data_IF_688772434466
#
_entry.id   IF_688772434466
#
_cell.length_a   1.000
_cell.length_b   1.000
_cell.length_c   1.000
_cell.angle_alpha   90.00
_cell.angle_beta   90.00
_cell.angle_gamma   90.00
#
_symmetry.space_group_name_H-M   'P 1'
#
loop_
_entity.id
_entity.type
_entity.pdbx_description
1 polymer ?
#
# COMPACT_ATOMS: atom_id res chain seq x y z
N UNK A 1 16.98 -0.46 -26.20
CA UNK A 1 17.32 0.90 -25.87
C UNK A 1 16.32 0.79 -24.17
N UNK A 2 15.54 0.61 -23.65
CA UNK A 2 14.69 0.94 -22.32
C UNK A 2 14.96 -0.30 -21.35
N UNK A 3 15.31 -1.31 -21.78
CA UNK A 3 16.04 -2.34 -21.12
C UNK A 3 17.39 -2.01 -20.41
N UNK A 4 18.42 -1.37 -21.58
CA UNK A 4 19.50 -0.78 -20.58
C UNK A 4 19.73 -0.10 -19.99
N UNK A 5 18.56 0.93 -20.43
CA UNK A 5 18.40 2.29 -19.35
C UNK A 5 17.95 1.37 -18.33
N UNK A 6 17.05 0.89 -17.72
CA UNK A 6 16.67 0.18 -16.71
C UNK A 6 18.12 -0.54 -15.94
N UNK A 7 18.67 -1.24 -16.83
CA UNK A 7 19.90 -2.23 -16.08
C UNK A 7 21.18 -0.67 -15.59
N UNK A 8 21.58 0.45 -16.14
CA UNK A 8 22.10 1.16 -15.37
C UNK A 8 21.83 1.79 -14.04
N UNK A 9 20.35 1.77 -13.77
CA UNK A 9 19.53 2.79 -12.76
C UNK A 9 19.55 1.57 -11.34
N UNK A 10 19.47 0.34 -11.94
CA UNK A 10 19.56 -0.64 -11.34
C UNK A 10 19.92 -0.73 -9.77
N UNK A 11 21.09 -0.14 -9.37
CA UNK A 11 21.94 0.03 -8.06
C UNK A 11 20.72 1.45 -7.33
N UNK A 12 20.34 2.27 -7.86
CA UNK A 12 19.52 3.38 -7.46
C UNK A 12 18.10 2.74 -6.86
N UNK A 13 17.45 2.14 -7.61
CA UNK A 13 16.37 1.38 -7.53
C UNK A 13 16.62 0.68 -6.47
N UNK A 14 17.27 -0.14 -6.08
CA UNK A 14 17.89 -1.13 -4.57
C UNK A 14 17.89 0.04 -3.86
N UNK A 15 18.70 1.20 -3.51
CA UNK A 15 18.74 1.94 -2.76
C UNK A 15 17.47 1.84 -2.38
N UNK A 16 16.74 2.95 -3.17
CA UNK A 16 15.32 3.42 -3.17
C UNK A 16 14.19 2.31 -2.57
N UNK A 17 14.34 0.85 -2.75
CA UNK A 17 13.56 -0.12 -2.03
C UNK A 17 13.78 -0.46 -0.92
N UNK A 18 15.46 -0.28 -0.70
CA UNK A 18 16.13 -0.79 1.08
C UNK A 18 15.45 0.46 1.91
N UNK A 19 15.56 1.56 1.23
CA UNK A 19 14.82 2.91 2.07
C UNK A 19 13.16 2.93 2.47
N UNK A 20 12.37 2.40 1.04
CA UNK A 20 10.87 2.07 1.55
C UNK A 20 10.56 0.95 2.59
N UNK A 21 11.55 -0.07 2.75
CA UNK A 21 11.89 -1.23 3.48
C UNK A 21 11.28 -0.43 4.94
N UNK A 22 12.66 -0.15 4.71
CA UNK A 22 12.63 0.87 6.15
C UNK A 22 11.96 1.62 6.65
N UNK A 23 11.34 2.50 5.98
CA UNK A 23 10.35 3.55 6.37
C UNK A 23 9.15 2.32 6.59
N UNK A 24 8.62 1.79 5.97
CA UNK A 24 7.46 1.10 5.83
C UNK A 24 7.59 0.41 7.38
N UNK A 25 8.69 -0.60 7.89
CA UNK A 25 8.90 -1.43 8.94
C UNK A 25 9.05 -0.44 10.13
N UNK A 26 9.82 0.47 9.80
CA UNK A 26 9.65 2.04 11.11
C UNK A 26 7.83 2.00 11.41
N UNK A 27 7.40 2.84 10.08
CA UNK A 27 6.21 2.83 10.18
C UNK A 27 5.22 2.17 11.14
N UNK A 28 5.31 0.57 10.49
CA UNK A 28 4.86 -0.68 11.48
C UNK A 28 5.15 -0.83 13.03
N UNK A 29 5.97 -0.56 13.01
CA UNK A 29 6.55 -0.76 14.63
C UNK A 29 6.09 0.28 15.64
N UNK A 30 6.29 1.41 14.89
CA UNK A 30 5.51 2.78 16.07
C UNK A 30 3.62 2.73 15.91
N UNK A 31 3.09 2.33 14.95
CA UNK A 31 1.83 1.80 14.80
C UNK A 31 1.46 0.78 15.85
N UNK A 32 2.10 -0.14 15.76
CA UNK A 32 1.75 -1.01 17.18
C UNK A 32 2.26 -0.07 17.94
N UNK A 33 3.71 0.20 18.58
CA UNK A 33 3.88 0.65 19.68
C UNK A 33 2.78 2.02 20.51
N UNK A 34 2.44 2.55 19.49
CA UNK A 34 1.38 3.35 20.26
C UNK A 34 0.24 3.19 20.30
N UNK A 35 0.14 1.77 19.30
CA UNK A 35 -1.43 1.27 19.41
C UNK A 35 -1.88 0.82 20.96
N UNK A 36 -0.72 -0.28 21.33
CA UNK A 36 -0.47 -0.38 22.86
C UNK A 36 -0.51 0.32 23.75
N UNK A 37 0.55 1.48 23.67
CA UNK A 37 0.19 2.72 24.80
C UNK A 37 -1.08 3.49 24.75
N UNK A 38 -1.51 3.80 23.87
CA UNK A 38 -2.70 4.71 24.23
C UNK A 38 -3.94 3.38 24.50
N UNK A 39 -3.85 1.91 24.18
CA UNK A 39 -4.42 1.43 24.93
C UNK A 39 -4.52 1.14 26.37
N UNK A 40 -2.97 0.88 27.05
CA UNK A 40 -2.41 1.14 28.38
C UNK A 40 -3.14 2.55 29.36
N UNK A 41 -3.01 3.79 28.70
CA UNK A 41 -2.98 4.83 28.57
C UNK A 41 -4.85 5.29 29.19
N UNK A 42 -5.91 4.78 28.27
CA UNK A 42 -7.27 4.92 28.03
C UNK A 42 -7.18 3.95 29.43
N UNK A 43 -7.00 3.08 29.77
CA UNK A 43 -7.40 2.14 31.10
C UNK A 43 -8.13 3.10 31.96
N UNK A 44 -7.28 4.50 32.47
CA UNK A 44 -7.66 5.29 33.10
C UNK A 44 -8.83 6.08 32.90
N UNK A 45 -10.12 5.82 31.91
CA UNK A 45 -10.75 6.53 31.17
C UNK A 45 -11.90 7.61 32.16
N UNK A 46 -11.69 8.55 32.20
CA UNK A 46 -12.73 9.78 32.34
C UNK A 46 -13.68 9.81 31.15
N UNK A 47 -15.16 9.87 31.66
CA UNK A 47 -16.14 9.33 31.08
C UNK A 47 -16.99 10.29 30.01
N UNK A 48 -15.99 10.52 28.68
CA UNK A 48 -16.03 11.14 27.86
C UNK A 48 -15.86 10.02 26.65
N UNK A 49 -17.29 9.64 26.03
CA UNK A 49 -16.88 9.04 24.90
C UNK A 49 -16.20 9.78 23.73
N UNK A 50 -14.66 8.99 23.84
CA UNK A 50 -13.90 9.52 22.45
C UNK A 50 -14.35 9.28 21.19
N UNK A 51 -15.47 7.86 20.72
CA UNK A 51 -15.81 7.46 19.61
C UNK A 51 -16.84 8.90 18.83
N UNK A 52 -17.29 9.90 19.69
CA UNK A 52 -17.87 11.29 19.35
C UNK A 52 -16.98 12.12 18.65
N UNK A 53 -16.29 12.24 19.01
CA UNK A 53 -15.13 13.32 18.34
C UNK A 53 -14.25 12.58 17.28
N UNK A 54 -14.00 11.23 17.24
CA UNK A 54 -12.93 10.24 16.32
C UNK A 54 -13.38 9.97 14.72
N UNK A 55 -12.76 10.20 13.66
CA UNK A 55 -13.75 9.62 12.44
C UNK A 55 -13.50 8.05 12.13
N UNK A 56 -14.54 7.81 11.64
CA UNK A 56 -14.46 5.83 11.29
C UNK A 56 -12.88 5.50 11.03
N UNK A 57 -12.38 6.40 9.56
CA UNK A 57 -11.25 6.48 9.04
C UNK A 57 -10.22 6.11 10.66
N UNK A 58 -9.93 6.87 11.27
CA UNK A 58 -8.98 7.08 12.48
C UNK A 58 -9.51 6.39 13.41
N UNK A 59 -10.46 5.37 13.11
CA UNK A 59 -10.72 4.38 14.59
C UNK A 59 -10.71 3.15 14.21
N UNK A 60 -10.85 2.76 12.60
CA UNK A 60 -10.40 1.84 11.83
C UNK A 60 -8.93 1.47 11.64
N UNK A 61 -7.57 2.60 11.45
CA UNK A 61 -6.79 2.83 10.87
C UNK A 61 -5.87 1.79 11.37
N UNK A 62 -5.95 0.85 12.50
CA UNK A 62 -5.09 -0.59 12.97
C UNK A 62 -5.62 -1.66 12.12
N UNK A 63 -7.55 -1.61 11.96
CA UNK A 63 -7.53 -3.13 11.40
C UNK A 63 -7.18 -2.99 9.59
N UNK A 64 -7.16 -1.46 8.73
CA UNK A 64 -6.98 -1.59 7.86
C UNK A 64 -5.03 -1.61 7.32
N UNK A 65 -4.16 -0.86 8.43
CA UNK A 65 -3.04 -1.03 8.26
C UNK A 65 -2.62 -2.45 8.51
N UNK A 66 -3.36 -3.38 9.39
CA UNK A 66 -3.17 -4.67 9.09
C UNK A 66 -3.33 -5.73 8.21
N UNK A 67 -4.64 -5.22 7.48
CA UNK A 67 -4.67 -5.65 5.98
C UNK A 67 -4.11 -5.17 4.92
N UNK A 68 -3.29 -4.14 5.36
CA UNK A 68 -2.26 -3.59 4.46
C UNK A 68 -0.88 -4.69 4.10
N UNK A 69 -0.23 -4.67 5.96
CA UNK A 69 0.61 -5.35 6.48
C UNK A 69 0.11 -7.29 5.55
N UNK A 70 -0.58 -7.30 5.93
CA UNK A 70 -0.83 -8.69 4.97
C UNK A 70 -0.60 -9.01 3.40
N UNK A 71 -1.54 -7.75 2.95
CA UNK A 71 -1.01 -7.34 1.23
C UNK A 71 0.34 -7.53 1.19
N UNK A 72 0.96 -6.72 1.92
CA UNK A 72 2.46 -6.83 1.66
C UNK A 72 3.17 -8.03 1.64
N UNK A 73 3.21 -9.09 2.62
CA UNK A 73 3.76 -10.12 2.75
C UNK A 73 3.23 -10.90 1.50
N UNK A 74 2.67 -11.10 1.41
CA UNK A 74 1.52 -11.97 -0.07
C UNK A 74 2.21 -11.21 -1.04
N UNK A 75 2.24 -9.74 -1.59
CA UNK A 75 2.62 -9.07 -2.81
C UNK A 75 4.28 -9.23 -2.35
N UNK A 76 5.20 -9.39 -1.85
CA UNK A 76 6.42 -9.54 -1.66
C UNK A 76 6.68 -11.06 -2.35
N UNK A 77 5.92 -11.82 -1.19
CA UNK A 77 6.44 -13.56 -1.55
C UNK A 77 5.99 -13.54 -2.44
N UNK A 78 4.91 -13.22 -3.70
CA UNK A 78 4.51 -14.39 -4.90
C UNK A 78 4.68 -13.37 -6.06
N UNK A 79 4.75 -11.64 -5.88
CA UNK A 79 5.32 -11.09 -7.12
C UNK A 79 6.89 -10.85 -6.89
N UNK A 80 6.98 -9.83 -5.86
CA UNK A 80 8.39 -9.33 -5.81
C UNK A 80 9.42 -10.73 -5.90
N UNK A 81 9.73 -11.21 -4.73
CA UNK A 81 10.42 -12.32 -4.66
C UNK A 81 10.38 -12.91 -5.84
N UNK A 82 8.91 -13.69 -6.73
CA UNK A 82 9.52 -14.89 -7.91
C UNK A 82 10.31 -14.00 -9.12
N UNK A 83 10.10 -12.85 -9.18
CA UNK A 83 10.30 -11.51 -10.04
C UNK A 83 11.85 -11.83 -9.77
N UNK A 84 12.69 -11.50 -8.80
CA UNK A 84 13.90 -11.85 -8.71
C UNK A 84 14.88 -13.08 -8.48
N UNK A 85 13.73 -13.98 -8.70
CA UNK A 85 13.93 -15.36 -8.60
C UNK A 85 14.19 -15.83 -10.15
N UNK A 86 13.18 -15.05 -10.70
CA UNK A 86 13.59 -15.68 -12.61
C UNK A 86 14.65 -14.90 -13.04
N UNK A 87 15.05 -13.62 -12.07
CA UNK A 87 16.21 -12.77 -13.25
C UNK A 87 17.80 -13.74 -12.50
N UNK A 88 17.84 -14.58 -11.66
CA UNK A 88 18.72 -15.29 -11.06
C UNK A 88 18.59 -16.86 -12.00
N UNK A 89 17.30 -17.11 -12.36
CA UNK A 89 17.60 -18.34 -12.99
C UNK A 89 17.63 -18.42 -14.36
N UNK A 90 17.54 -17.22 -15.21
CA UNK A 90 17.66 -17.15 -16.87
C UNK A 90 16.73 -18.13 -17.10
N UNK A 91 15.47 -18.23 -16.38
CA UNK A 91 13.55 -18.78 -17.02
C UNK A 91 13.56 -18.32 -18.54
N UNK A 92 13.35 -19.11 -19.35
CA UNK A 92 12.69 -18.54 -20.43
C UNK A 92 11.09 -17.91 -20.39
N UNK A 93 10.65 -18.14 -19.15
CA UNK A 93 9.29 -17.46 -18.50
C UNK A 93 9.19 -15.82 -18.35
N UNK A 94 8.56 -15.13 -19.18
CA UNK A 94 8.47 -13.56 -18.46
C UNK A 94 7.62 -13.15 -17.45
N UNK A 95 8.14 -12.38 -16.83
CA UNK A 95 7.74 -11.83 -15.49
C UNK A 95 5.99 -11.33 -15.76
N UNK A 96 5.62 -11.21 -16.98
CA UNK A 96 4.29 -11.34 -17.59
C UNK A 96 3.56 -12.53 -17.18
N UNK A 97 4.20 -13.77 -17.82
CA UNK A 97 3.73 -14.77 -17.60
C UNK A 97 3.63 -15.44 -16.05
N UNK A 98 3.74 -15.16 -15.40
CA UNK A 98 3.99 -15.38 -14.18
C UNK A 98 3.27 -14.60 -13.21
N UNK A 99 2.97 -13.02 -13.47
CA UNK A 99 1.51 -12.74 -13.13
C UNK A 99 0.16 -12.92 -13.57
N UNK A 100 0.46 -13.86 -14.37
CA UNK A 100 -1.13 -14.32 -15.68
C UNK A 100 -1.38 -15.62 -14.59
N UNK A 101 -0.35 -16.55 -13.54
CA UNK A 101 -0.62 -17.60 -13.30
C UNK A 101 -2.07 -18.10 -12.66
N UNK A 102 -2.57 -18.69 -13.14
CA UNK A 102 -3.81 -19.09 -12.07
C UNK A 102 -3.61 -19.91 -10.89
N UNK A 103 -2.71 -19.89 -10.30
CA UNK A 103 -2.41 -20.12 -8.97
C UNK A 103 -2.53 -18.75 -7.62
N UNK A 104 -3.06 -19.84 -6.28
CA UNK A 104 -2.91 -19.02 -5.12
C UNK A 104 -1.85 -17.66 -4.76
N UNK A 105 -1.86 -16.82 -4.67
CA UNK A 105 -0.65 -15.44 -5.10
C UNK A 105 -0.18 -14.59 -5.83
N UNK A 106 -1.20 -15.37 -7.40
CA UNK A 106 -0.49 -14.65 -8.16
C UNK A 106 -1.86 -13.97 -9.06
N UNK A 107 -2.14 -12.90 -10.08
CA UNK A 107 -3.56 -12.31 -10.59
C UNK A 107 -4.09 -13.21 -11.06
N UNK A 108 -3.53 -13.94 -12.01
CA UNK A 108 -4.67 -14.48 -12.86
C UNK A 108 -5.54 -15.63 -11.86
N UNK A 109 -5.05 -15.92 -10.69
CA UNK A 109 -6.38 -16.51 -9.55
C UNK A 109 -7.23 -15.88 -9.09
N UNK A 110 -8.42 -16.18 -9.48
CA UNK A 110 -9.58 -14.91 -9.14
C UNK A 110 -9.81 -14.88 -7.26
N UNK A 111 -9.12 -15.56 -6.78
CA UNK A 111 -9.66 -15.15 -5.03
C UNK A 111 -8.48 -14.31 -4.53
N UNK A 112 -7.18 -14.40 -5.43
CA UNK A 112 -5.98 -13.25 -4.81
C UNK A 112 -6.76 -12.18 -5.89
N UNK A 113 -6.86 -12.26 -6.89
CA UNK A 113 -7.17 -11.00 -7.63
C UNK A 113 -8.24 -10.31 -6.82
N UNK A 114 -9.49 -10.78 -6.49
CA UNK A 114 -10.21 -10.12 -5.23
C UNK A 114 -9.64 -9.80 -4.14
N UNK A 115 -8.43 -10.12 -3.01
CA UNK A 115 -8.30 -9.92 -2.15
C UNK A 115 -7.48 -8.58 -2.40
N UNK A 116 -6.50 -8.55 -3.60
CA UNK A 116 -5.57 -7.33 -4.13
C UNK A 116 -6.23 -6.48 -4.00
N UNK A 117 -7.75 -6.61 -4.89
CA UNK A 117 -9.00 -5.30 -5.44
C UNK A 117 -9.11 -4.76 -3.54
N UNK A 118 -9.50 -5.91 -3.05
CA UNK A 118 -9.56 -5.21 -1.25
C UNK A 118 -8.82 -4.75 -0.63
N UNK A 119 -7.92 -4.92 -0.59
CA UNK A 119 -6.58 -4.77 -0.13
C UNK A 119 -5.89 -3.19 -0.75
N UNK A 120 -6.40 -2.76 -2.12
CA UNK A 120 -6.05 -1.76 -2.92
C UNK A 120 -6.94 -0.89 -2.35
N UNK A 121 -8.26 -0.89 -1.84
CA UNK A 121 -9.29 0.03 -1.71
C UNK A 121 -8.81 -0.37 -0.09
N UNK A 122 -8.60 -0.59 0.68
CA UNK A 122 -8.24 -0.63 2.19
C UNK A 122 -6.54 0.80 2.26
N UNK A 123 -5.92 0.31 1.24
CA UNK A 123 -4.38 1.09 0.69
C UNK A 123 -5.21 2.56 0.32
N UNK A 124 -6.07 2.93 -0.58
CA UNK A 124 -6.46 3.86 -1.05
C UNK A 124 -7.11 4.86 0.77
N UNK A 125 -7.85 4.09 1.06
CA UNK A 125 -8.35 4.52 2.75
C UNK A 125 -7.25 5.19 3.29
N UNK A 126 -6.31 4.37 3.78
CA UNK A 126 -5.37 4.53 4.30
C UNK A 126 -4.51 5.30 4.15
N UNK A 127 -4.04 5.45 2.77
CA UNK A 127 -3.45 6.77 2.34
C UNK A 127 -4.14 8.41 2.44
N UNK A 128 -5.09 8.35 2.53
CA UNK A 128 -6.13 9.37 2.46
C UNK A 128 -6.11 9.83 3.60
N UNK A 129 -6.09 8.66 4.76
CA UNK A 129 -6.15 9.73 6.06
C UNK A 129 -4.62 9.86 6.33
N UNK A 130 -3.86 9.25 6.17
CA UNK A 130 -2.25 9.55 6.45
C UNK A 130 -2.00 10.72 5.71
N UNK A 131 -2.53 11.31 4.87
CA UNK A 131 -2.03 12.44 4.07
C UNK A 131 -2.93 13.65 4.54
N UNK A 132 -4.39 13.55 4.81
CA UNK A 132 -4.84 14.41 5.71
C UNK A 132 -4.65 14.68 7.55
N UNK A 133 -3.45 13.75 7.96
CA UNK A 133 -3.38 13.50 9.40
C UNK A 133 -1.84 14.52 9.33
N UNK A 134 -1.25 13.94 8.12
CA UNK A 134 0.25 14.51 8.09
C UNK A 134 0.02 16.09 7.56
N UNK A 135 -0.89 16.68 6.88
CA UNK A 135 -1.11 17.91 6.44
C UNK A 135 -1.60 18.85 7.55
N UNK A 136 -2.18 18.34 8.49
CA UNK A 136 -2.67 18.65 9.97
C UNK A 136 -1.22 19.14 10.63
N UNK A 137 -1.10 18.03 10.44
CA UNK A 137 0.67 17.97 11.59
C UNK A 137 1.47 19.25 11.30
N UNK A 138 1.58 19.40 10.09
CA UNK A 138 2.26 20.77 9.36
C UNK A 138 1.68 21.69 9.33
N UNK A 139 0.76 22.04 10.22
CA UNK A 139 -0.06 23.40 10.03
C UNK A 139 -0.36 23.78 9.05
N UNK A 140 -0.78 23.07 7.81
CA UNK A 140 -1.05 23.21 6.54
C UNK A 140 -2.25 23.43 5.99
N UNK A 141 -3.37 22.91 6.88
CA UNK A 141 -4.90 23.01 7.11
C UNK A 141 -5.56 24.68 6.90
N UNK A 142 -5.04 25.48 7.68
CA UNK A 142 -5.54 26.51 7.65
C UNK A 142 -5.01 27.28 6.36
N UNK A 143 -3.95 27.19 5.86
CA UNK A 143 -3.47 28.00 4.24
C UNK A 143 -4.03 27.76 3.17
N UNK A 144 -4.61 28.77 2.14
CA UNK A 144 -5.06 28.93 1.31
C UNK A 144 -4.04 27.83 0.07
N UNK A 145 -2.83 27.24 0.51
CA UNK A 145 -2.24 26.27 -0.24
C UNK A 145 -2.71 24.54 -0.33
N UNK A 146 -3.78 24.51 1.25
CA UNK A 146 -4.59 23.41 1.01
C UNK A 146 -4.91 22.69 0.49
N UNK A 147 -6.16 23.29 0.02
CA UNK A 147 -6.95 22.79 -1.25
C UNK A 147 -5.63 22.57 -2.43
N UNK A 148 -4.76 23.16 -2.98
CA UNK A 148 -3.77 22.73 -4.28
C UNK A 148 -3.30 20.71 -3.30
N UNK A 149 -2.47 21.43 -2.21
CA UNK A 149 -1.86 20.45 -1.48
C UNK A 149 -2.85 19.19 -1.78
N UNK A 150 -4.14 19.16 -1.17
CA UNK A 150 -5.13 18.14 -0.46
C UNK A 150 -5.70 17.36 -2.18
N UNK A 151 -6.54 18.74 -3.24
CA UNK A 151 -6.30 17.87 -4.70
C UNK A 151 -5.00 17.34 -4.96
N UNK A 152 -3.75 17.45 -5.08
CA UNK A 152 -2.62 16.85 -5.50
C UNK A 152 -2.19 15.42 -5.05
N UNK A 153 -3.08 15.65 -3.73
CA UNK A 153 -2.81 14.22 -2.64
C UNK A 153 -3.81 13.10 -3.46
N UNK A 154 -4.36 13.24 -4.23
CA UNK A 154 -6.05 12.81 -5.13
C UNK A 154 -4.95 11.71 -5.81
N UNK A 155 -3.68 11.78 -6.51
CA UNK A 155 -3.64 10.94 -7.56
C UNK A 155 -2.70 10.07 -6.34
N UNK A 156 -2.63 10.37 -5.38
CA UNK A 156 -1.38 9.11 -4.59
C UNK A 156 -2.80 8.26 -3.85
N UNK A 157 -3.56 8.72 -3.09
CA UNK A 157 -4.96 7.74 -2.78
C UNK A 157 -5.91 7.20 -3.75
N UNK A 158 -6.41 8.08 -5.00
CA UNK A 158 -7.44 7.75 -5.87
C UNK A 158 -6.94 7.29 -7.39
N UNK A 159 -6.23 8.40 -8.09
CA UNK A 159 -5.84 8.16 -9.21
C UNK A 159 -4.91 6.80 -9.34
N UNK A 160 -3.69 6.78 -8.68
CA UNK A 160 -3.11 5.23 -8.45
C UNK A 160 -3.79 3.69 -7.87
N UNK A 161 -4.38 3.75 -6.96
CA UNK A 161 -5.20 2.91 -6.75
C UNK A 161 -5.83 2.25 -7.75
N UNK A 162 -7.15 3.28 -8.29
CA UNK A 162 -7.30 2.78 -9.22
C UNK A 162 -7.30 2.20 -10.92
N UNK A 163 -5.93 2.96 -11.05
CA UNK A 163 -5.35 2.48 -12.22
C UNK A 163 -4.59 0.56 -11.74
N UNK A 164 -4.13 0.67 -10.79
CA UNK A 164 -3.80 -0.70 -10.72
C UNK A 164 -5.12 -1.73 -10.28
N UNK A 165 -6.16 -1.08 -9.89
CA UNK A 165 -7.74 -1.89 -9.87
C UNK A 165 -8.33 -2.29 -11.28
N UNK A 166 -7.86 -1.28 -12.51
CA UNK A 166 -8.25 -1.56 -13.35
C UNK A 166 -7.31 -2.71 -14.06
N UNK A 167 -6.37 -2.48 -13.69
CA UNK A 167 -4.83 -3.56 -14.40
C UNK A 167 -5.73 -4.59 -14.10
N UNK A 168 -6.35 -5.28 -12.53
CA UNK A 168 -6.37 -6.45 -11.93
C UNK A 168 -7.59 -6.72 -13.20
N UNK A 169 -8.24 -5.72 -13.11
CA UNK A 169 -9.63 -6.43 -13.86
C UNK A 169 -9.35 -6.51 -15.09
N UNK A 170 -8.71 -6.04 -15.79
CA UNK A 170 -8.38 -6.36 -17.26
C UNK A 170 -7.66 -7.45 -17.90
N UNK A 171 -6.69 -8.25 -16.14
CA UNK A 171 -6.46 -9.16 -16.39
C UNK A 171 -7.26 -10.52 -15.98
N UNK A 172 -8.59 -10.17 -15.38
CA UNK A 172 -9.86 -11.21 -15.00
C UNK A 172 -10.67 -11.27 -16.15
N UNK A 173 -10.81 -10.31 -16.89
CA UNK A 173 -11.39 -10.21 -18.02
C UNK A 173 -10.87 -10.79 -19.31
N UNK A 174 -9.45 -11.31 -19.16
CA UNK A 174 -9.05 -11.40 -20.04
C UNK A 174 -8.42 -10.70 -21.27
N UNK A 175 -8.96 -9.10 -20.74
CA UNK A 175 -8.43 -8.42 -21.90
C UNK A 175 -6.58 -8.24 -22.01
N UNK A 176 -6.17 -8.45 -21.15
CA UNK A 176 -4.55 -8.31 -21.04
C UNK A 176 -4.41 -10.35 -21.05
N UNK A 177 -3.95 -10.35 -21.93
CA UNK A 177 -3.71 -12.31 -22.33
C UNK A 177 -1.89 -11.88 -22.35
#
# INVERSE_FOLDING_TARGET
QMVGLLESIKPLIRVMEAGLLFIIVTHVVNAVYLTFSNKKAAANRYSVDASATSSVNSRTMIISGTIILLFFIIHLRYIWFTYQAHLFLNESETYYDVLLRNQAGYLGHLPTAIFYIIAILFIASHLKHGVQSALKTFGLTENSKWKILYSGSILIWGIIPLAFISIILSIQFGIIK
#
